data_IF_353794542878
#
_entry.id   IF_353794542878
#
_cell.length_a   1.000
_cell.length_b   1.000
_cell.length_c   1.000
_cell.angle_alpha   90.00
_cell.angle_beta   90.00
_cell.angle_gamma   90.00
#
_symmetry.space_group_name_H-M   'P 1'
#
loop_
_entity.id
_entity.type
_entity.pdbx_description
1 polymer ?
#
# COMPACT_ATOMS: atom_id res chain seq x y z
N UNK A 1 -10.16 32.81 -19.03
CA UNK A 1 -8.69 32.26 -18.66
C UNK A 1 -9.29 31.93 -17.16
N UNK A 2 -9.33 30.99 -16.23
CA UNK A 2 -9.06 30.82 -15.24
C UNK A 2 -8.02 30.17 -14.81
N UNK A 3 -6.61 30.84 -14.89
CA UNK A 3 -5.33 30.09 -13.99
C UNK A 3 -5.80 28.90 -13.15
N UNK A 4 -5.98 28.25 -12.95
CA UNK A 4 -5.84 27.65 -11.45
C UNK A 4 -5.03 28.01 -10.68
N UNK A 5 -4.69 28.47 -9.39
CA UNK A 5 -3.27 28.54 -8.54
C UNK A 5 -3.25 26.80 -8.29
N UNK A 6 -2.33 26.71 -8.72
CA UNK A 6 -1.43 25.37 -8.18
C UNK A 6 -0.83 25.63 -7.28
N UNK A 7 -1.39 25.63 -5.93
CA UNK A 7 -0.76 26.12 -4.54
C UNK A 7 -0.29 24.63 -4.09
N UNK A 8 1.32 24.51 -4.49
CA UNK A 8 1.65 23.01 -4.09
C UNK A 8 1.07 22.33 -2.48
N UNK A 9 0.34 21.64 -2.59
CA UNK A 9 -0.78 20.79 -1.75
C UNK A 9 0.69 19.99 -0.74
N UNK A 10 0.85 20.12 0.29
CA UNK A 10 1.53 19.42 1.29
C UNK A 10 1.12 17.94 1.35
N UNK A 11 1.10 17.06 0.86
CA UNK A 11 1.04 15.40 0.80
C UNK A 11 1.66 15.02 3.07
N UNK A 12 0.03 14.49 3.27
CA UNK A 12 0.45 13.76 4.35
C UNK A 12 0.50 12.23 4.59
N UNK A 13 0.93 12.21 5.78
CA UNK A 13 0.98 10.64 6.17
C UNK A 13 -0.27 10.35 7.44
N UNK A 14 -1.06 9.48 7.24
CA UNK A 14 -2.28 9.08 7.85
C UNK A 14 -1.23 7.75 8.54
N UNK A 15 -1.58 7.85 10.03
CA UNK A 15 -1.25 6.52 11.05
C UNK A 15 -2.49 6.29 11.68
N UNK A 16 -2.50 4.99 11.70
CA UNK A 16 -3.41 4.28 13.16
C UNK A 16 -3.10 3.85 14.06
N UNK A 17 -2.02 4.62 15.01
CA UNK A 17 -1.46 4.11 15.91
C UNK A 17 -2.13 4.41 17.31
N UNK A 18 -3.33 4.85 17.61
CA UNK A 18 -4.13 4.88 18.88
C UNK A 18 -5.93 4.57 18.66
N UNK A 19 -5.99 3.47 17.86
CA UNK A 19 -7.20 2.75 17.99
C UNK A 19 -8.21 3.34 16.70
N UNK A 20 -9.08 3.43 16.64
CA UNK A 20 -9.88 3.77 15.49
C UNK A 20 -9.70 4.80 14.74
N UNK A 21 -9.32 6.05 15.03
CA UNK A 21 -8.69 7.24 14.94
C UNK A 21 -7.63 7.67 14.06
N UNK A 22 -7.73 7.68 12.60
CA UNK A 22 -6.50 8.22 11.51
C UNK A 22 -5.43 9.33 12.33
N UNK A 23 -4.65 9.62 12.61
CA UNK A 23 -3.82 10.89 12.79
C UNK A 23 -2.88 11.20 11.50
N UNK A 24 -2.59 12.20 11.36
CA UNK A 24 -2.14 13.07 10.42
C UNK A 24 -1.08 13.48 10.63
N UNK A 25 0.38 13.44 9.90
CA UNK A 25 1.62 14.02 9.77
C UNK A 25 1.86 14.71 8.57
N UNK A 26 2.51 15.89 8.49
CA UNK A 26 2.69 16.22 7.23
C UNK A 26 3.67 15.39 6.46
N UNK A 27 3.97 14.92 5.28
CA UNK A 27 5.01 13.97 4.64
C UNK A 27 6.21 14.93 4.17
N UNK A 28 7.23 14.99 5.27
CA UNK A 28 8.74 16.08 4.90
C UNK A 28 9.52 15.11 4.15
N UNK A 29 9.16 14.10 3.17
CA UNK A 29 9.88 13.15 2.48
C UNK A 29 11.00 13.67 1.45
N UNK A 30 12.52 13.96 1.63
CA UNK A 30 12.94 14.48 0.09
C UNK A 30 13.53 13.51 -0.80
N UNK A 31 12.63 12.02 -0.93
CA UNK A 31 12.59 11.36 -1.74
C UNK A 31 12.06 11.48 -3.21
N UNK A 32 12.96 11.65 -4.06
CA UNK A 32 11.91 11.00 -5.29
C UNK A 32 12.76 10.08 -6.24
N UNK A 33 12.47 9.97 -7.56
CA UNK A 33 13.09 9.09 -8.61
C UNK A 33 14.60 9.03 -8.77
N UNK A 34 14.67 10.28 -8.59
CA UNK A 34 16.01 11.24 -9.26
C UNK A 34 16.89 10.52 -8.18
N UNK A 35 16.62 11.02 -6.73
CA UNK A 35 17.48 10.76 -5.74
C UNK A 35 17.83 9.37 -5.14
N UNK A 36 16.56 8.61 -5.47
CA UNK A 36 16.79 6.97 -5.13
C UNK A 36 17.60 6.36 -6.03
N UNK A 37 19.10 5.59 -5.25
CA UNK A 37 19.74 4.33 -5.57
C UNK A 37 18.90 3.22 -6.20
N UNK A 38 19.05 3.07 -7.10
CA UNK A 38 18.30 1.96 -7.86
C UNK A 38 18.80 1.51 -9.43
N UNK A 39 18.50 0.32 -9.86
CA UNK A 39 18.61 0.19 -11.13
C UNK A 39 18.03 1.19 -12.21
N UNK A 40 18.62 1.73 -13.08
CA UNK A 40 18.00 2.31 -13.85
C UNK A 40 16.72 1.98 -14.33
N UNK A 41 17.23 0.93 -15.18
CA UNK A 41 15.83 -0.12 -16.00
C UNK A 41 14.51 -0.49 -14.97
N UNK A 42 15.13 -0.83 -13.96
CA UNK A 42 13.60 -1.24 -12.92
C UNK A 42 12.78 0.14 -12.37
N UNK A 43 13.68 1.24 -12.27
CA UNK A 43 13.17 2.50 -11.51
C UNK A 43 12.20 2.72 -12.83
N UNK A 44 12.79 3.05 -14.64
CA UNK A 44 12.21 3.38 -15.52
C UNK A 44 10.60 2.32 -15.09
N UNK A 45 10.88 1.31 -14.92
CA UNK A 45 9.61 0.22 -14.85
C UNK A 45 8.64 0.40 -14.27
N UNK A 46 8.84 1.12 -12.96
CA UNK A 46 7.86 1.27 -12.19
C UNK A 46 7.45 2.79 -12.00
N UNK A 47 8.27 3.87 -12.88
CA UNK A 47 7.50 5.18 -13.27
C UNK A 47 6.40 5.08 -14.14
N UNK A 48 7.01 4.20 -15.20
CA UNK A 48 6.21 3.99 -16.53
C UNK A 48 4.56 3.44 -16.18
N UNK A 49 4.71 1.94 -15.37
CA UNK A 49 3.70 1.80 -15.05
C UNK A 49 2.34 2.40 -13.54
N UNK A 50 3.19 3.59 -12.67
CA UNK A 50 2.26 4.08 -12.11
C UNK A 50 1.93 5.67 -13.15
N UNK A 51 2.58 5.99 -14.24
CA UNK A 51 1.84 6.44 -14.84
C UNK A 51 1.13 5.97 -16.02
N UNK A 52 1.14 4.93 -16.40
CA UNK A 52 0.08 4.30 -17.63
C UNK A 52 -1.25 3.81 -16.21
N UNK A 53 -0.64 3.76 -14.99
CA UNK A 53 -1.60 3.38 -14.31
C UNK A 53 -2.75 4.64 -13.83
N UNK A 54 -2.44 5.27 -13.21
CA UNK A 54 -3.26 6.85 -13.25
C UNK A 54 -3.78 7.34 -14.52
N UNK A 55 -3.33 7.40 -15.74
CA UNK A 55 -4.31 7.57 -17.11
C UNK A 55 -5.47 6.37 -17.13
N UNK A 56 -5.15 5.36 -17.02
CA UNK A 56 -6.25 4.25 -17.45
C UNK A 56 -7.71 4.34 -16.37
N UNK A 57 -8.06 4.82 -15.31
CA UNK A 57 -9.31 5.32 -14.56
C UNK A 57 -10.36 4.89 -15.41
N UNK A 58 -10.40 5.52 -16.41
CA UNK A 58 -12.19 5.19 -17.33
C UNK A 58 -11.72 3.99 -18.17
N UNK A 59 -10.56 3.40 -18.79
CA UNK A 59 -10.60 1.89 -19.33
C UNK A 59 -10.73 1.10 -17.74
N UNK A 60 -10.60 1.16 -17.10
CA UNK A 60 -10.88 0.30 -15.79
C UNK A 60 -12.50 0.14 -15.87
N UNK A 61 -13.20 1.26 -15.48
CA UNK A 61 -14.55 1.78 -15.62
C UNK A 61 -15.23 0.87 -16.81
N UNK A 62 -14.91 1.33 -17.63
CA UNK A 62 -15.19 1.07 -18.67
C UNK A 62 -15.64 -0.70 -18.83
N UNK A 63 -14.71 -1.10 -18.35
CA UNK A 63 -13.88 -2.76 -18.60
C UNK A 63 -15.27 -3.74 -16.91
N UNK A 64 -15.71 -2.54 -16.39
CA UNK A 64 -15.87 -3.60 -15.36
C UNK A 64 -15.26 -3.59 -14.25
N UNK A 65 -13.70 -3.14 -14.04
CA UNK A 65 -12.62 -3.45 -13.28
C UNK A 65 -12.26 -3.00 -12.51
N UNK A 66 -12.14 -3.45 -11.06
CA UNK A 66 -11.79 -2.39 -9.64
C UNK A 66 -10.49 -1.58 -9.96
N UNK A 67 -10.23 0.09 -10.14
CA UNK A 67 -9.18 0.61 -10.32
C UNK A 67 -7.92 0.67 -9.57
N UNK A 68 -7.39 -0.76 -9.10
CA UNK A 68 -6.47 -0.96 -8.10
C UNK A 68 -4.98 -1.16 -8.67
N UNK A 69 -3.80 -1.26 -8.14
CA UNK A 69 -2.36 -1.56 -8.10
C UNK A 69 -2.04 -1.60 -6.83
N UNK A 70 -1.15 -2.93 -6.80
CA UNK A 70 -0.74 -3.57 -5.63
C UNK A 70 0.71 -4.06 -6.26
N UNK A 71 1.73 -3.24 -5.03
CA UNK A 71 3.39 -3.41 -5.23
C UNK A 71 3.70 -4.53 -4.20
N UNK A 72 4.24 -5.36 -4.02
CA UNK A 72 5.26 -6.12 -3.43
C UNK A 72 7.21 -5.58 -3.17
N UNK A 73 7.52 -4.70 -2.31
CA UNK A 73 8.46 -4.51 -2.34
C UNK A 73 9.15 -5.07 -1.34
N UNK A 74 10.16 -5.82 -1.48
CA UNK A 74 11.23 -6.95 -0.77
C UNK A 74 12.30 -6.89 -0.87
N UNK A 75 12.95 -7.22 0.20
CA UNK A 75 14.67 -7.09 0.16
C UNK A 75 15.24 -6.69 1.76
N UNK A 76 16.52 -6.65 1.37
CA UNK A 76 17.85 -6.63 3.26
C UNK A 76 16.62 -4.86 3.57
N UNK A 77 16.97 -5.30 4.80
CA UNK A 77 16.70 -3.84 5.39
C UNK A 77 17.89 -2.57 5.45
N UNK A 78 17.56 -1.58 5.31
CA UNK A 78 18.28 -0.69 4.44
C UNK A 78 18.63 -0.19 3.20
N UNK A 79 17.47 -1.04 2.15
CA UNK A 79 17.57 -0.42 1.03
C UNK A 79 16.64 0.32 0.35
N UNK A 80 16.49 1.29 1.09
CA UNK A 80 15.61 2.26 0.40
C UNK A 80 14.12 2.01 0.32
N UNK A 81 13.30 0.44 0.46
CA UNK A 81 11.92 0.61 0.56
C UNK A 81 11.23 1.35 1.00
N UNK A 82 10.69 1.85 2.34
CA UNK A 82 10.36 3.29 2.46
C UNK A 82 10.68 4.51 1.63
N UNK A 83 12.31 4.44 1.10
CA UNK A 83 12.34 5.91 0.43
C UNK A 83 11.49 5.86 -0.78
N UNK A 84 11.41 4.67 -1.52
CA UNK A 84 10.85 4.23 -2.99
C UNK A 84 9.15 4.92 -2.93
N UNK A 85 8.86 4.21 -1.60
CA UNK A 85 7.77 4.75 -1.23
C UNK A 85 7.29 6.26 -1.11
N UNK A 86 8.07 6.95 -0.28
CA UNK A 86 7.87 8.54 -0.48
C UNK A 86 8.12 9.22 -1.96
N UNK A 87 9.15 8.20 -3.05
CA UNK A 87 9.26 8.71 -4.05
C UNK A 87 7.96 8.78 -4.89
N UNK A 88 6.99 7.33 -5.12
CA UNK A 88 6.19 6.99 -5.22
C UNK A 88 4.99 8.14 -4.56
N UNK A 89 4.93 8.38 -3.61
CA UNK A 89 3.70 9.50 -3.02
C UNK A 89 3.92 10.65 -3.59
N UNK A 90 5.20 11.20 -3.59
CA UNK A 90 6.04 12.62 -4.55
C UNK A 90 5.46 13.28 -5.74
N UNK A 91 5.65 11.95 -6.45
CA UNK A 91 5.56 11.59 -7.90
C UNK A 91 4.21 11.51 -8.37
N UNK A 92 3.26 11.10 -7.72
CA UNK A 92 1.77 10.74 -7.94
C UNK A 92 1.12 11.95 -6.94
N UNK A 93 1.68 12.66 -6.04
CA UNK A 93 0.88 13.76 -5.11
C UNK A 93 -0.20 12.85 -4.63
N UNK A 94 0.13 11.83 -4.10
CA UNK A 94 -1.20 10.70 -3.14
C UNK A 94 -0.50 11.40 -1.81
N UNK A 95 -1.32 11.06 -0.92
CA UNK A 95 -1.13 11.20 0.97
C UNK A 95 -0.63 9.20 1.11
N UNK A 96 0.21 9.35 1.77
CA UNK A 96 0.18 7.80 2.50
C UNK A 96 -0.48 7.85 3.45
N UNK A 97 -1.49 6.28 4.01
CA UNK A 97 -1.87 5.62 4.53
C UNK A 97 -1.03 5.10 5.13
N UNK A 98 -0.33 4.85 6.18
CA UNK A 98 0.72 3.85 7.13
C UNK A 98 -0.45 2.74 7.96
N UNK A 99 -0.79 1.59 7.26
CA UNK A 99 -1.34 0.57 8.38
C UNK A 99 -0.87 0.08 9.10
N UNK A 100 -0.64 -0.13 10.39
CA UNK A 100 -0.04 -0.47 11.17
C UNK A 100 -0.78 -2.05 11.58
N UNK A 101 -0.50 -3.09 11.35
CA UNK A 101 -1.31 -4.47 11.62
C UNK A 101 -0.88 -5.17 13.15
N UNK A 102 -0.13 -4.40 13.96
CA UNK A 102 0.37 -4.57 15.33
C UNK A 102 -0.22 -6.13 15.79
N UNK A 103 -2.15 -5.77 15.95
CA UNK A 103 -2.80 -6.68 16.46
C UNK A 103 -3.12 -8.09 15.79
N UNK A 104 -2.60 -7.76 14.21
CA UNK A 104 -2.73 -9.03 13.34
C UNK A 104 -1.49 -9.31 13.37
N UNK A 105 -0.61 -9.18 13.79
CA UNK A 105 1.06 -9.23 13.43
C UNK A 105 1.28 -10.82 14.68
N UNK A 106 0.61 -10.94 15.36
CA UNK A 106 0.62 -11.83 16.31
C UNK A 106 -0.04 -13.13 15.40
N UNK A 107 -1.33 -12.94 15.04
CA UNK A 107 -2.23 -13.72 13.92
C UNK A 107 -1.55 -14.25 12.73
N UNK A 108 -0.49 -13.02 11.94
CA UNK A 108 0.14 -13.87 11.21
C UNK A 108 1.39 -14.72 11.74
N UNK A 109 2.15 -14.06 12.52
CA UNK A 109 3.17 -15.57 13.36
C UNK A 109 2.75 -16.58 14.13
N UNK A 110 1.84 -16.58 14.14
CA UNK A 110 1.08 -17.93 14.17
C UNK A 110 0.83 -19.02 13.24
N UNK A 111 0.39 -18.29 11.44
CA UNK A 111 -0.21 -18.59 10.98
C UNK A 111 1.03 -18.90 9.53
N UNK A 112 0.93 -19.85 9.02
CA UNK A 112 1.84 -19.60 7.51
C UNK A 112 0.75 -18.78 6.49
N UNK A 113 0.83 -17.73 6.42
CA UNK A 113 0.38 -16.83 5.18
C UNK A 113 1.41 -15.70 4.77
N UNK A 114 1.18 -15.75 3.56
CA UNK A 114 2.30 -14.96 2.66
C UNK A 114 1.90 -13.26 2.38
N UNK A 115 2.88 -12.54 1.95
CA UNK A 115 2.54 -11.21 2.09
C UNK A 115 1.73 -10.67 1.13
N UNK A 116 2.37 -11.94 -0.08
CA UNK A 116 0.65 -11.77 -1.54
C UNK A 116 -0.49 -12.05 -1.12
N UNK A 117 -0.47 -13.43 0.03
CA UNK A 117 -1.81 -13.12 0.30
C UNK A 117 -2.83 -12.49 1.34
N UNK A 118 -1.58 -11.98 1.59
CA UNK A 118 -2.53 -10.54 2.68
C UNK A 118 -2.71 -9.49 2.26
N UNK A 119 -2.04 -8.70 0.80
CA UNK A 119 -2.02 -8.13 -0.10
C UNK A 119 -3.15 -8.18 -1.01
N UNK A 120 -3.59 -9.78 -1.50
CA UNK A 120 -4.68 -10.07 -1.97
C UNK A 120 -6.02 -9.63 -1.88
N UNK A 121 -6.11 -10.53 -0.14
CA UNK A 121 -7.47 -9.71 0.27
C UNK A 121 -7.51 -8.63 0.63
N UNK A 122 -6.54 -7.86 1.38
CA UNK A 122 -6.79 -6.35 1.25
C UNK A 122 -7.11 -5.40 -0.14
N UNK A 123 -6.90 -6.14 -0.79
CA UNK A 123 -7.14 -5.64 -2.67
C UNK A 123 -8.82 -5.92 -2.87
N UNK A 124 -9.36 -6.77 -1.75
CA UNK A 124 -10.74 -7.31 -2.71
C UNK A 124 -11.76 -6.83 -2.26
N UNK A 125 -11.96 -5.85 -1.16
CA UNK A 125 -12.54 -4.70 -0.74
C UNK A 125 -12.39 -3.38 -1.17
N UNK A 126 -13.12 -2.18 -1.73
CA UNK A 126 -12.99 -1.18 -1.42
C UNK A 126 -13.18 -0.23 0.15
N UNK A 127 -13.96 -0.97 0.68
CA UNK A 127 -13.81 -0.58 2.32
C UNK A 127 -12.47 -0.97 3.06
N UNK A 128 -12.17 -0.41 3.73
CA UNK A 128 -11.06 -1.06 4.37
C UNK A 128 -11.68 -1.54 5.74
N UNK A 129 -13.06 -1.41 6.25
CA UNK A 129 -13.12 -1.99 7.19
C UNK A 129 -13.72 -3.41 6.77
N UNK A 130 -14.32 -3.50 5.96
CA UNK A 130 -14.46 -5.24 5.22
C UNK A 130 -13.30 -6.17 4.95
N UNK A 131 -11.95 -5.14 4.19
CA UNK A 131 -10.79 -5.95 3.94
C UNK A 131 -10.13 -5.51 4.89
N UNK A 132 -9.98 -5.36 6.29
CA UNK A 132 -9.76 -5.88 7.73
C UNK A 132 -10.08 -7.09 8.28
N UNK A 133 -11.41 -6.91 8.37
CA UNK A 133 -12.45 -7.67 8.67
C UNK A 133 -12.37 -9.20 7.87
N UNK A 134 -12.04 -8.99 6.60
CA UNK A 134 -11.75 -10.35 6.22
C UNK A 134 -10.31 -10.84 6.20
N UNK A 135 -9.34 -9.89 6.27
CA UNK A 135 -8.10 -11.11 6.21
C UNK A 135 -8.12 -11.31 8.14
N UNK A 136 -8.75 -10.63 8.57
CA UNK A 136 -8.80 -11.49 10.10
C UNK A 136 -9.41 -12.60 10.27
N UNK A 137 -10.89 -13.23 9.03
CA UNK A 137 -11.13 -14.10 8.93
C UNK A 137 -10.29 -14.85 8.29
N UNK A 138 -9.64 -14.79 7.21
CA UNK A 138 -8.69 -15.41 6.75
C UNK A 138 -7.56 -16.17 7.58
N UNK A 139 -7.14 -15.40 8.39
CA UNK A 139 -6.14 -15.46 9.79
C UNK A 139 -6.65 -16.74 10.91
N UNK A 140 -7.78 -16.34 10.96
CA UNK A 140 -8.51 -17.05 12.11
C UNK A 140 -9.16 -18.43 11.16
N UNK A 141 -9.32 -18.22 10.34
CA UNK A 141 -9.84 -20.26 9.28
C UNK A 141 -8.62 -20.79 9.16
N UNK A 142 -7.38 -19.98 9.15
CA UNK A 142 -5.69 -21.31 9.00
C UNK A 142 -5.52 -21.53 10.21
N UNK A 143 -5.66 -20.49 11.40
CA UNK A 143 -5.12 -20.98 12.48
C UNK A 143 -6.48 -22.35 12.83
N UNK A 144 -7.33 -22.26 12.13
CA UNK A 144 -8.60 -23.88 13.32
C UNK A 144 -7.75 -24.86 12.04
N UNK A 145 -7.54 -25.07 10.92
CA UNK A 145 -7.12 -25.69 10.05
C UNK A 145 -5.47 -25.52 11.25
N UNK A 146 -4.74 -25.40 11.13
CA UNK A 146 -3.58 -25.92 12.12
C UNK A 146 -3.34 -26.13 12.99
N UNK A 147 -4.52 -26.43 13.96
CA UNK A 147 -4.98 -26.39 15.17
C UNK A 147 -5.61 -28.45 14.61
N UNK A 148 -6.41 -28.23 13.51
CA UNK A 148 -6.63 -29.62 13.23
C UNK A 148 -5.69 -30.38 12.97
N UNK A 149 -5.04 -30.43 12.04
CA UNK A 149 -3.74 -30.82 11.41
C UNK A 149 -2.74 -31.91 12.58
N UNK A 150 -2.68 -31.10 13.74
CA UNK A 150 -2.08 -31.44 14.75
C UNK A 150 -2.82 -32.80 15.93
N UNK A 151 -4.18 -32.54 15.72
CA UNK A 151 -4.74 -33.63 16.35
C UNK A 151 -4.79 -34.91 15.51
#
# INVERSE_FOLDING_TARGET
AKAINHQERSLDIYMNEHGNEWSSIVLQHPSTFDTLAMDMKQKRAIVDDLDRFTKRKDYYRRIGKAWKRGYLLYGPPGTGKSSLIAAIANHLRFDIYDLELTGIEALIQEVTVTPAEVAEVLMRNDDTDVALHDLVKLLELKKKEATEIKT
#
